data_IF_164453375778
#
_entry.id   IF_164453375778
#
_cell.length_a   1.000
_cell.length_b   1.000
_cell.length_c   1.000
_cell.angle_alpha   90.00
_cell.angle_beta   90.00
_cell.angle_gamma   90.00
#
_symmetry.space_group_name_H-M   'P 1'
#
loop_
_entity.id
_entity.type
_entity.pdbx_description
1 polymer ?
#
# COMPACT_ATOMS: atom_id res chain seq x y z
N UNK A 1 -59.35 1.72 47.21
CA UNK A 1 -58.81 2.94 47.55
C UNK A 1 -58.01 3.45 48.62
N UNK A 2 -56.85 3.24 49.19
CA UNK A 2 -56.30 3.57 50.30
C UNK A 2 -54.74 3.62 49.83
N UNK A 3 -54.08 4.67 49.28
CA UNK A 3 -54.06 5.93 50.29
C UNK A 3 -52.38 6.01 50.19
N UNK A 4 -51.52 6.61 49.64
CA UNK A 4 -50.05 6.95 49.96
C UNK A 4 -49.64 7.03 50.83
N UNK A 5 -47.86 6.86 50.64
CA UNK A 5 -46.73 7.57 51.95
C UNK A 5 -45.75 7.93 51.00
N UNK A 6 -45.10 8.57 50.18
CA UNK A 6 -44.29 8.58 49.71
C UNK A 6 -42.99 8.71 51.12
N UNK A 7 -42.35 7.80 51.71
CA UNK A 7 -41.51 7.73 52.48
C UNK A 7 -40.23 8.19 51.82
N UNK A 8 -39.73 9.47 52.29
CA UNK A 8 -38.84 10.15 52.30
C UNK A 8 -37.39 9.10 52.38
N UNK A 9 -36.65 9.51 51.65
CA UNK A 9 -34.85 8.99 51.24
C UNK A 9 -33.87 9.70 52.46
N UNK A 10 -33.68 8.52 53.09
CA UNK A 10 -32.88 8.69 54.23
C UNK A 10 -31.47 9.85 54.18
N UNK A 11 -31.53 11.39 54.11
CA UNK A 11 -30.40 12.21 54.32
C UNK A 11 -29.21 11.74 55.01
N UNK A 12 -28.26 10.86 54.43
CA UNK A 12 -27.04 10.44 55.24
C UNK A 12 -25.94 8.84 54.98
N UNK A 13 -26.39 9.21 53.16
CA UNK A 13 -24.71 8.32 52.86
C UNK A 13 -24.24 8.88 52.50
N UNK A 14 -23.29 9.73 52.97
CA UNK A 14 -21.90 9.86 52.25
C UNK A 14 -21.44 9.17 50.80
N UNK A 15 -21.26 10.10 50.10
CA UNK A 15 -21.16 9.59 48.85
C UNK A 15 -20.27 7.73 48.34
N UNK A 16 -21.08 7.30 48.48
CA UNK A 16 -20.17 5.60 48.04
C UNK A 16 -19.53 6.24 46.99
N UNK A 17 -18.46 6.67 46.75
CA UNK A 17 -17.26 6.41 45.80
C UNK A 17 -17.68 5.17 44.77
N UNK A 18 -18.49 5.25 43.64
CA UNK A 18 -18.69 4.05 43.08
C UNK A 18 -17.64 3.50 42.44
N UNK A 19 -16.03 3.28 43.28
CA UNK A 19 -14.85 2.57 42.94
C UNK A 19 -15.87 1.78 41.35
N UNK A 20 -15.23 2.04 39.63
CA UNK A 20 -15.73 1.58 39.03
C UNK A 20 -15.06 -0.21 39.05
N UNK A 21 -15.95 -0.64 38.19
CA UNK A 21 -15.81 -2.61 39.22
C UNK A 21 -14.16 -2.58 37.83
N UNK A 22 -13.22 -2.31 38.23
CA UNK A 22 -12.63 -2.46 37.53
C UNK A 22 -12.50 -3.66 36.88
N UNK A 23 -12.55 -3.98 35.34
CA UNK A 23 -12.41 -5.27 35.04
C UNK A 23 -11.66 -6.49 34.78
N UNK A 24 -11.85 -7.72 35.47
CA UNK A 24 -10.71 -8.16 35.79
C UNK A 24 -10.90 -9.77 34.78
N UNK A 25 -10.47 -9.30 34.04
CA UNK A 25 -10.68 -10.38 32.87
C UNK A 25 -10.66 -11.82 33.45
N UNK A 26 -11.77 -12.85 33.40
CA UNK A 26 -11.75 -13.65 34.14
C UNK A 26 -11.18 -14.78 32.77
N UNK A 27 -10.32 -15.26 32.37
CA UNK A 27 -9.59 -16.31 32.01
C UNK A 27 -10.42 -17.81 32.05
N UNK A 28 -10.68 -18.23 30.82
CA UNK A 28 -11.22 -19.46 30.81
C UNK A 28 -10.48 -20.12 31.37
N UNK A 29 -10.81 -21.80 32.21
CA UNK A 29 -10.17 -22.55 32.84
C UNK A 29 -9.01 -23.26 31.47
N UNK A 30 -7.76 -23.84 31.74
CA UNK A 30 -7.21 -24.21 30.22
C UNK A 30 -6.26 -25.31 31.44
N UNK A 31 -6.92 -26.54 30.94
CA UNK A 31 -5.64 -28.28 31.77
C UNK A 31 -4.35 -27.64 31.45
N UNK A 32 -3.91 -27.53 30.37
CA UNK A 32 -2.76 -27.56 29.97
C UNK A 32 -2.04 -26.27 30.50
N UNK A 33 -2.14 -25.44 31.02
CA UNK A 33 -1.75 -24.76 31.87
C UNK A 33 -1.91 -24.58 33.39
N UNK A 34 -2.70 -25.64 33.89
CA UNK A 34 -2.61 -25.62 35.07
C UNK A 34 -2.17 -27.32 35.43
N UNK A 35 -1.41 -28.04 34.28
CA UNK A 35 -1.10 -29.58 34.75
C UNK A 35 -0.83 -29.67 35.55
N UNK A 36 0.35 -28.93 36.72
CA UNK A 36 1.10 -29.59 37.44
C UNK A 36 -0.20 -29.40 38.87
N UNK A 37 -1.10 -28.81 38.84
CA UNK A 37 -2.02 -28.80 39.88
C UNK A 37 -2.54 -30.22 39.91
N UNK A 38 -3.04 -30.77 38.74
CA UNK A 38 -4.14 -31.53 38.65
C UNK A 38 -3.00 -33.23 38.34
N UNK A 39 -2.03 -33.67 38.93
CA UNK A 39 -1.89 -35.25 39.17
C UNK A 39 -2.71 -35.89 38.77
N UNK A 40 -2.09 -37.13 37.61
CA UNK A 40 -3.34 -37.95 36.92
C UNK A 40 -3.30 -39.22 37.89
N UNK A 41 -4.20 -40.02 38.52
CA UNK A 41 -4.27 -40.94 39.49
C UNK A 41 -4.27 -42.24 38.57
N UNK A 42 -3.91 -42.18 36.74
CA UNK A 42 -3.73 -42.97 36.15
C UNK A 42 -2.97 -42.82 35.12
N UNK A 43 -1.71 -43.63 34.54
CA UNK A 43 -1.06 -43.29 33.40
C UNK A 43 -2.01 -42.83 32.34
N UNK A 44 -1.76 -42.01 31.39
CA UNK A 44 -1.81 -41.63 30.26
C UNK A 44 -2.48 -42.94 29.22
N UNK A 45 -3.86 -42.67 28.85
CA UNK A 45 -3.64 -43.71 27.82
C UNK A 45 -2.77 -43.56 26.28
N UNK A 46 -2.31 -44.58 26.14
CA UNK A 46 -1.54 -44.61 24.66
C UNK A 46 -2.12 -44.04 23.11
N UNK A 47 -2.00 -43.10 22.79
CA UNK A 47 -2.12 -42.08 21.75
C UNK A 47 -1.60 -42.34 20.87
N UNK A 48 -0.72 -43.63 20.60
CA UNK A 48 0.17 -43.84 19.18
C UNK A 48 -0.96 -44.03 18.23
N UNK A 49 -1.67 -44.33 18.29
CA UNK A 49 -2.54 -44.51 16.56
C UNK A 49 -3.43 -43.04 16.61
N UNK A 50 -3.62 -42.10 17.37
CA UNK A 50 -4.17 -40.61 17.17
C UNK A 50 -3.32 -39.86 16.39
N UNK A 51 -1.83 -40.27 17.27
CA UNK A 51 -0.40 -39.61 16.47
C UNK A 51 -0.43 -39.78 15.06
N UNK A 52 -0.76 -41.09 14.89
CA UNK A 52 -0.16 -41.49 13.75
C UNK A 52 -0.88 -41.20 12.42
N UNK A 53 -2.45 -41.20 12.78
CA UNK A 53 -3.87 -40.57 11.75
C UNK A 53 -3.45 -38.73 11.38
N UNK A 54 -3.00 -38.16 13.01
CA UNK A 54 -2.19 -36.82 12.77
C UNK A 54 -1.26 -36.45 11.88
N UNK A 55 -0.43 -37.39 11.84
CA UNK A 55 0.73 -37.46 11.36
C UNK A 55 0.68 -37.66 9.21
N UNK A 56 -0.45 -38.31 9.54
CA UNK A 56 -1.01 -39.20 8.14
C UNK A 56 -1.61 -37.95 7.71
N UNK A 57 -2.86 -37.33 8.14
CA UNK A 57 -3.52 -36.21 7.54
C UNK A 57 -2.61 -34.55 7.77
N UNK A 58 -1.28 -34.66 8.15
CA UNK A 58 -0.53 -33.70 8.03
C UNK A 58 0.09 -33.86 6.65
N UNK A 59 0.43 -35.13 6.17
CA UNK A 59 1.28 -35.15 5.17
C UNK A 59 -0.12 -35.56 3.62
N UNK A 60 -0.66 -35.48 3.80
CA UNK A 60 -2.16 -35.24 3.14
C UNK A 60 -2.48 -34.20 2.83
N UNK A 61 -2.42 -33.01 3.92
CA UNK A 61 -2.85 -31.82 3.38
C UNK A 61 -1.41 -31.08 3.11
N UNK A 62 -0.23 -31.57 3.22
CA UNK A 62 0.97 -30.67 2.96
C UNK A 62 1.15 -30.86 1.07
N UNK A 63 1.23 -29.34 0.82
CA UNK A 63 1.42 -29.54 -0.59
C UNK A 63 2.40 -30.23 -1.21
N UNK A 64 2.06 -30.80 -2.60
CA UNK A 64 3.16 -32.02 -2.65
C UNK A 64 4.53 -31.02 -3.44
N UNK A 65 5.16 -31.72 -3.64
CA UNK A 65 6.53 -31.18 -3.99
C UNK A 65 6.36 -30.29 -5.86
N UNK A 66 5.41 -31.18 -6.47
CA UNK A 66 5.08 -30.57 -7.81
C UNK A 66 4.56 -29.44 -7.61
N UNK A 67 3.53 -29.65 -6.66
CA UNK A 67 2.37 -28.12 -6.66
C UNK A 67 3.64 -27.07 -6.09
N UNK A 68 4.46 -27.18 -5.05
CA UNK A 68 5.49 -26.29 -4.70
C UNK A 68 5.80 -25.56 -5.93
N UNK A 69 6.64 -26.92 -7.12
CA UNK A 69 7.40 -26.40 -8.05
C UNK A 69 6.73 -25.11 -8.89
N UNK A 70 4.92 -25.65 -8.83
CA UNK A 70 4.16 -24.80 -10.41
C UNK A 70 4.26 -23.40 -9.67
N UNK A 71 3.42 -23.34 -8.45
CA UNK A 71 3.99 -22.23 -7.60
C UNK A 71 4.81 -21.70 -8.09
N UNK A 72 5.85 -21.78 -7.25
CA UNK A 72 7.07 -21.05 -7.69
C UNK A 72 7.74 -20.79 -9.42
N UNK A 73 7.42 -21.36 -10.34
CA UNK A 73 7.36 -20.91 -11.79
C UNK A 73 6.71 -20.29 -11.87
N UNK A 74 5.23 -20.03 -11.34
CA UNK A 74 4.48 -18.47 -11.32
C UNK A 74 4.75 -17.83 -11.19
N UNK A 75 5.42 -17.32 -9.56
CA UNK A 75 5.83 -16.35 -9.34
C UNK A 75 7.01 -15.36 -9.60
N UNK A 76 7.84 -16.86 -10.39
CA UNK A 76 9.41 -16.41 -11.23
C UNK A 76 8.48 -15.75 -12.27
N UNK A 77 7.79 -16.40 -13.29
CA UNK A 77 7.32 -15.77 -14.46
C UNK A 77 6.51 -14.38 -14.09
N UNK A 78 5.82 -14.34 -12.79
CA UNK A 78 5.03 -12.58 -13.03
C UNK A 78 5.95 -11.71 -12.16
N UNK A 79 7.22 -12.17 -11.86
CA UNK A 79 8.11 -11.13 -11.00
C UNK A 79 8.94 -10.67 -12.53
N UNK A 80 8.92 -11.52 -13.19
CA UNK A 80 9.90 -11.37 -14.46
C UNK A 80 9.40 -10.67 -15.32
N UNK A 81 7.79 -10.56 -15.37
CA UNK A 81 7.17 -9.52 -16.33
C UNK A 81 7.04 -7.73 -15.73
N UNK A 82 6.47 -8.24 -14.09
CA UNK A 82 6.30 -7.19 -13.52
C UNK A 82 8.26 -6.07 -13.61
N UNK A 83 9.29 -6.72 -13.85
CA UNK A 83 10.60 -6.47 -13.96
C UNK A 83 10.49 -5.47 -15.41
N UNK A 84 10.28 -6.56 -16.18
CA UNK A 84 10.19 -5.71 -17.65
C UNK A 84 9.37 -4.63 -17.75
N UNK A 85 7.83 -5.01 -17.27
CA UNK A 85 6.87 -3.71 -17.46
C UNK A 85 7.57 -2.47 -16.73
N UNK A 86 8.16 -2.94 -15.43
CA UNK A 86 9.17 -1.62 -15.03
C UNK A 86 10.22 -0.96 -15.41
N UNK A 87 11.19 -1.54 -16.47
CA UNK A 87 12.16 -0.77 -16.84
C UNK A 87 11.45 -0.49 -18.61
N UNK A 88 10.72 -1.22 -18.90
CA UNK A 88 9.74 -0.07 -20.23
C UNK A 88 9.18 1.03 -19.82
N UNK A 89 8.56 1.24 -18.81
CA UNK A 89 7.98 2.08 -18.10
C UNK A 89 8.94 3.43 -18.01
N UNK A 90 10.36 2.89 -17.37
CA UNK A 90 11.47 3.86 -17.08
C UNK A 90 11.91 4.29 -18.52
N UNK A 91 11.64 3.73 -19.92
CA UNK A 91 12.62 3.87 -20.95
C UNK A 91 11.95 4.35 -21.88
N UNK A 92 10.35 4.25 -21.92
CA UNK A 92 8.95 5.70 -22.30
C UNK A 92 9.28 6.32 -22.15
N UNK A 93 9.19 7.01 -20.90
CA UNK A 93 9.55 8.42 -19.59
C UNK A 93 11.00 8.96 -20.46
N UNK A 94 11.83 8.28 -20.82
CA UNK A 94 13.52 8.75 -21.05
C UNK A 94 12.72 9.29 -22.29
N UNK A 95 12.48 8.20 -23.18
CA UNK A 95 12.68 8.44 -24.78
C UNK A 95 11.38 9.40 -24.78
N UNK A 96 10.18 9.59 -23.94
CA UNK A 96 9.47 10.99 -24.33
C UNK A 96 10.47 12.59 -23.56
N UNK A 97 11.28 12.17 -22.62
CA UNK A 97 11.81 13.57 -22.45
C UNK A 97 12.76 13.85 -23.52
N UNK A 98 13.36 12.91 -24.48
CA UNK A 98 14.29 13.03 -25.37
C UNK A 98 13.53 13.74 -26.66
N UNK A 99 12.71 13.48 -26.87
CA UNK A 99 11.61 14.11 -28.33
C UNK A 99 10.88 14.87 -27.85
N UNK A 100 10.95 15.95 -26.72
CA UNK A 100 9.89 16.35 -26.28
C UNK A 100 11.28 18.18 -26.12
N UNK A 101 10.76 18.85 -27.01
CA UNK A 101 11.76 20.08 -27.07
C UNK A 101 11.77 20.79 -25.67
N UNK A 102 12.56 21.58 -25.64
CA UNK A 102 13.51 21.80 -23.99
C UNK A 102 12.87 23.45 -24.42
N UNK A 103 12.57 23.60 -22.83
CA UNK A 103 12.03 25.59 -22.89
C UNK A 103 13.04 26.70 -23.81
N UNK A 104 13.81 25.96 -23.72
CA UNK A 104 15.28 26.39 -24.11
C UNK A 104 14.97 26.65 -25.73
N UNK A 105 14.97 25.57 -26.40
CA UNK A 105 15.03 25.33 -27.76
C UNK A 105 13.64 25.91 -28.05
N UNK A 106 12.50 25.59 -27.51
CA UNK A 106 11.06 26.26 -28.00
C UNK A 106 11.10 28.12 -28.03
N UNK A 107 11.72 28.47 -26.81
CA UNK A 107 12.24 30.14 -26.76
C UNK A 107 13.17 30.46 -27.91
N UNK A 108 13.94 29.21 -28.72
CA UNK A 108 14.86 29.88 -29.83
C UNK A 108 14.06 29.93 -30.98
N UNK A 109 13.45 28.91 -30.98
CA UNK A 109 12.54 28.71 -32.44
C UNK A 109 11.23 29.88 -32.68
N UNK A 110 10.91 30.41 -31.34
CA UNK A 110 9.92 31.45 -31.09
C UNK A 110 10.80 32.75 -31.73
N UNK A 111 11.68 32.97 -31.06
CA UNK A 111 12.68 34.27 -31.35
C UNK A 111 12.59 34.38 -32.81
N UNK A 112 13.41 32.84 -33.60
CA UNK A 112 13.49 33.16 -35.01
C UNK A 112 12.79 33.72 -35.69
N UNK A 113 11.36 32.76 -35.71
CA UNK A 113 10.02 33.13 -35.69
C UNK A 113 9.70 34.52 -36.24
N UNK A 114 9.70 34.71 -35.06
CA UNK A 114 9.46 36.37 -34.82
C UNK A 114 10.35 37.02 -35.62
N UNK A 115 11.74 36.96 -35.64
CA UNK A 115 12.67 37.79 -36.57
C UNK A 115 12.12 37.67 -38.35
N UNK A 116 11.87 36.44 -38.38
CA UNK A 116 11.54 35.90 -40.08
C UNK A 116 10.32 36.80 -40.29
N UNK A 117 9.19 37.03 -39.49
CA UNK A 117 7.90 37.61 -39.59
C UNK A 117 8.13 39.49 -39.95
N UNK A 118 8.99 39.66 -38.94
CA UNK A 118 9.73 40.81 -38.54
C UNK A 118 10.19 41.40 -40.44
N UNK A 119 10.99 40.41 -41.08
CA UNK A 119 11.82 40.26 -42.25
C UNK A 119 10.73 40.73 -43.39
N UNK A 120 9.64 39.96 -43.13
CA UNK A 120 8.65 39.26 -44.58
C UNK A 120 7.89 40.56 -44.61
N UNK A 121 7.56 41.22 -42.89
CA UNK A 121 6.50 42.70 -42.96
C UNK A 121 7.29 43.67 -43.49
N UNK A 122 8.43 43.99 -43.15
CA UNK A 122 9.65 44.91 -44.08
C UNK A 122 9.19 44.54 -45.14
N UNK A 123 9.89 43.81 -46.01
CA UNK A 123 9.77 43.30 -47.20
C UNK A 123 8.21 43.89 -48.17
N UNK A 124 7.23 43.42 -47.35
CA UNK A 124 6.11 43.55 -48.04
C UNK A 124 5.34 45.40 -47.81
N UNK A 125 5.90 45.90 -46.92
CA UNK A 125 5.79 47.60 -47.21
C UNK A 125 6.84 48.01 -47.69
N UNK A 126 8.19 47.47 -48.31
CA UNK A 126 9.00 48.41 -49.02
C UNK A 126 9.94 47.22 -49.81
N UNK A 127 9.02 46.47 -51.06
CA UNK A 127 9.68 45.73 -51.86
C UNK A 127 11.14 46.21 -52.36
N UNK A 128 12.16 45.59 -52.01
CA UNK A 128 13.52 45.93 -52.85
C UNK A 128 14.69 46.43 -52.11
N UNK A 129 14.52 46.58 -50.15
CA UNK A 129 15.73 47.78 -49.49
C UNK A 129 15.46 46.01 -48.38
N UNK A 130 17.32 45.70 -48.54
CA UNK A 130 17.52 44.85 -47.41
C UNK A 130 18.00 44.90 -46.74
N UNK A 131 18.27 46.76 -46.14
CA UNK A 131 19.39 47.05 -44.75
C UNK A 131 18.54 46.82 -43.74
N UNK A 132 16.98 46.25 -43.39
CA UNK A 132 16.51 45.31 -42.12
C UNK A 132 16.41 44.21 -42.09
N UNK A 133 17.19 43.75 -43.29
CA UNK A 133 16.42 42.22 -42.81
C UNK A 133 17.84 41.20 -42.44
N UNK A 134 18.14 41.70 -40.57
CA UNK A 134 19.24 40.76 -40.23
C UNK A 134 18.55 39.76 -39.26
N UNK A 135 19.03 38.59 -39.49
CA UNK A 135 18.33 37.15 -38.81
C UNK A 135 19.82 37.49 -37.74
N UNK A 136 19.76 37.96 -36.55
CA UNK A 136 20.55 37.63 -35.25
C UNK A 136 20.22 36.05 -35.03
N UNK A 137 21.32 35.17 -35.09
CA UNK A 137 21.10 33.58 -34.25
C UNK A 137 21.79 33.91 -32.85
N UNK A 138 20.73 34.01 -31.96
CA UNK A 138 20.95 34.25 -30.66
C UNK A 138 21.97 33.01 -29.64
N UNK A 139 22.96 32.04 -29.98
CA UNK A 139 23.75 31.60 -29.30
C UNK A 139 24.01 31.93 -27.74
N UNK A 140 23.02 30.90 -27.13
CA UNK A 140 23.42 30.65 -25.45
C UNK A 140 24.71 30.20 -25.34
#
# INVERSE_FOLDING_TARGET
MRGGMRGRGRPGRPGGMFKPKVFVPHLPFDFYVSEQLFPRVKPAPDDNTLTQLLLKKNTDLTPTSAEQTLILNLVTKIQAVLDNLATLTQLLLKKNTDLTPTSAEQTLILNLVTQLLAVLDNLAVAPCTFEGCQIDLVTT
#
